data_IF_494708289805
#
_entry.id   IF_494708289805
#
_cell.length_a   1.000
_cell.length_b   1.000
_cell.length_c   1.000
_cell.angle_alpha   90.00
_cell.angle_beta   90.00
_cell.angle_gamma   90.00
#
_symmetry.space_group_name_H-M   'P 1'
#
loop_
_entity.id
_entity.type
_entity.pdbx_description
1 polymer ?
2 non-polymer ?
3 water ?
#
# COMPACT_ATOMS: atom_id res chain seq x y z
N UNK A 4 20.79 6.78 20.23
CA UNK A 4 21.07 5.46 20.88
C UNK A 4 21.02 4.33 19.85
N UNK A 5 21.92 3.35 20.01
CA UNK A 5 21.96 2.17 19.15
C UNK A 5 20.79 1.21 19.39
N UNK A 6 20.13 1.34 20.54
CA UNK A 6 18.98 0.51 20.92
C UNK A 6 17.79 0.78 20.00
N UNK A 7 17.56 2.08 19.75
CA UNK A 7 16.58 2.52 18.77
C UNK A 7 16.98 2.06 17.35
N UNK A 8 18.22 2.33 16.96
CA UNK A 8 18.74 1.96 15.63
C UNK A 8 18.68 0.47 15.25
N UNK A 9 18.99 -0.41 16.20
CA UNK A 9 18.93 -1.86 15.94
C UNK A 9 17.49 -2.36 15.75
N UNK A 10 16.52 -1.48 16.01
CA UNK A 10 15.12 -1.74 15.70
C UNK A 10 14.73 -1.21 14.31
N UNK A 11 15.68 -0.54 13.64
CA UNK A 11 15.46 0.04 12.31
C UNK A 11 15.56 -1.01 11.22
N UNK A 12 14.64 -0.94 10.25
CA UNK A 12 14.59 -1.87 9.13
C UNK A 12 15.96 -2.34 8.67
N UNK A 13 16.73 -1.43 8.11
CA UNK A 13 18.06 -1.74 7.55
C UNK A 13 18.91 -2.71 8.41
N UNK A 14 19.30 -2.31 9.62
CA UNK A 14 20.08 -3.20 10.51
C UNK A 14 19.32 -3.71 11.74
N UNK A 15 18.40 -4.66 11.53
CA UNK A 15 17.49 -5.06 12.60
C UNK A 15 17.76 -6.45 13.19
N UNK A 16 18.62 -6.48 14.22
CA UNK A 16 19.02 -7.73 14.87
C UNK A 16 19.95 -8.57 14.01
N UNK A 17 21.12 -8.03 13.69
CA UNK A 17 22.09 -8.70 12.81
C UNK A 17 23.46 -8.93 13.51
N UNK A 18 24.09 -7.83 13.95
CA UNK A 18 25.41 -7.88 14.60
C UNK A 18 25.38 -7.63 16.12
N UNK A 19 25.91 -8.60 16.91
CA UNK A 19 25.94 -8.50 18.39
C UNK A 19 26.71 -7.27 18.93
N UNK A 20 27.84 -6.93 18.32
CA UNK A 20 28.69 -5.81 18.79
C UNK A 20 29.20 -4.85 17.69
N UNK A 21 29.53 -5.40 16.51
CA UNK A 21 30.06 -4.59 15.41
C UNK A 21 28.94 -3.96 14.56
N UNK A 22 27.78 -3.78 15.19
CA UNK A 22 26.68 -2.98 14.65
C UNK A 22 27.04 -1.48 14.75
N UNK A 23 28.14 -1.21 15.45
CA UNK A 23 28.48 0.14 15.91
C UNK A 23 29.36 0.96 14.96
N UNK A 24 30.39 0.33 14.38
CA UNK A 24 31.31 1.03 13.46
C UNK A 24 30.68 1.38 12.12
N UNK A 25 29.38 1.11 12.01
CA UNK A 25 28.56 1.48 10.85
C UNK A 25 27.59 2.64 11.18
N UNK A 26 27.06 2.64 12.40
CA UNK A 26 26.28 3.76 12.93
C UNK A 26 27.13 5.03 12.97
N UNK A 27 28.41 4.86 13.29
CA UNK A 27 29.37 5.97 13.28
C UNK A 27 29.73 6.42 11.85
N UNK A 28 29.40 5.59 10.85
CA UNK A 28 29.55 5.98 9.43
C UNK A 28 28.43 6.93 9.00
N UNK A 29 27.57 7.29 9.95
CA UNK A 29 26.49 8.27 9.76
C UNK A 29 26.60 9.31 10.87
N UNK A 30 26.76 10.58 10.49
CA UNK A 30 26.65 11.67 11.46
C UNK A 30 25.15 11.96 11.67
N UNK A 31 24.76 12.17 12.94
CA UNK A 31 23.39 12.53 13.35
C UNK A 31 22.89 13.90 12.88
N UNK A 32 21.58 14.12 13.01
CA UNK A 32 20.97 15.40 12.60
C UNK A 32 19.83 15.72 13.54
N UNK A 33 19.90 16.91 14.13
CA UNK A 33 18.86 17.39 15.04
C UNK A 33 18.07 18.46 14.32
N UNK A 34 16.76 18.29 14.33
CA UNK A 34 15.83 19.22 13.69
C UNK A 34 14.91 19.77 14.79
N UNK A 35 14.61 21.08 14.73
CA UNK A 35 13.58 21.68 15.60
C UNK A 35 12.21 21.15 15.18
N UNK A 36 11.21 21.37 16.04
CA UNK A 36 9.80 21.14 15.70
C UNK A 36 9.36 22.05 14.56
N UNK A 37 8.52 21.50 13.68
CA UNK A 37 7.96 22.20 12.52
C UNK A 37 8.94 22.54 11.40
N UNK A 38 9.93 21.69 11.19
CA UNK A 38 11.00 21.88 10.23
C UNK A 38 10.74 21.04 8.96
N UNK A 39 10.87 21.65 7.79
CA UNK A 39 10.69 20.90 6.56
C UNK A 39 11.96 20.15 6.24
N UNK A 40 11.96 18.85 6.47
CA UNK A 40 13.16 18.07 6.17
C UNK A 40 13.40 18.03 4.67
N UNK A 41 12.34 17.82 3.88
CA UNK A 41 12.35 17.94 2.42
C UNK A 41 10.95 18.21 1.91
N UNK A 42 10.85 18.86 0.75
CA UNK A 42 9.56 19.28 0.23
C UNK A 42 9.25 18.52 -1.01
N UNK A 43 7.97 18.38 -1.31
CA UNK A 43 7.49 17.82 -2.56
C UNK A 43 8.22 18.39 -3.76
N UNK A 44 8.73 17.51 -4.60
CA UNK A 44 9.37 17.95 -5.85
C UNK A 44 10.82 18.36 -5.80
N UNK A 45 11.43 18.34 -4.62
CA UNK A 45 12.86 18.61 -4.51
C UNK A 45 13.67 17.37 -4.89
N UNK A 46 14.88 17.57 -5.45
CA UNK A 46 15.79 16.42 -5.58
C UNK A 46 16.11 15.80 -4.22
N UNK A 47 16.53 14.55 -4.21
CA UNK A 47 17.05 14.00 -2.97
C UNK A 47 17.75 12.69 -3.17
N UNK A 48 18.78 12.44 -2.38
CA UNK A 48 19.47 11.15 -2.42
C UNK A 48 19.85 10.73 -1.00
N UNK A 49 19.07 11.26 -0.06
CA UNK A 49 19.25 11.05 1.35
C UNK A 49 18.05 10.30 1.92
N UNK A 50 18.31 9.25 2.68
CA UNK A 50 17.27 8.68 3.55
C UNK A 50 17.60 9.00 4.99
N UNK A 51 16.58 8.97 5.84
CA UNK A 51 16.70 9.32 7.25
C UNK A 51 16.13 8.21 8.08
N UNK A 52 16.73 8.00 9.22
CA UNK A 52 16.20 7.07 10.21
C UNK A 52 16.04 7.89 11.47
N UNK A 53 14.82 7.86 12.01
CA UNK A 53 14.53 8.66 13.21
C UNK A 53 15.09 7.96 14.46
N UNK A 54 15.79 8.72 15.31
CA UNK A 54 16.22 8.20 16.62
C UNK A 54 15.15 8.57 17.66
N UNK A 55 14.71 9.82 17.62
CA UNK A 55 13.60 10.25 18.44
C UNK A 55 12.84 11.36 17.74
N UNK A 56 11.56 11.50 18.09
CA UNK A 56 10.68 12.50 17.47
C UNK A 56 9.78 11.93 16.37
N UNK A 57 8.91 12.77 15.82
CA UNK A 57 7.97 12.36 14.80
C UNK A 57 8.06 13.29 13.62
N UNK A 58 7.71 12.73 12.46
CA UNK A 58 7.82 13.35 11.17
C UNK A 58 6.58 12.96 10.43
N UNK A 59 5.83 13.97 9.96
CA UNK A 59 4.66 13.74 9.14
C UNK A 59 4.97 13.76 7.65
N UNK A 60 4.38 12.82 6.91
CA UNK A 60 4.71 12.63 5.49
C UNK A 60 3.50 13.06 4.68
N UNK A 61 3.66 14.06 3.82
CA UNK A 61 2.48 14.74 3.28
C UNK A 61 2.46 14.97 1.79
N UNK A 62 1.24 15.19 1.26
CA UNK A 62 1.01 15.63 -0.13
C UNK A 62 0.09 16.83 -0.08
N UNK A 63 0.27 17.73 -1.04
CA UNK A 63 -0.51 18.95 -1.08
C UNK A 63 -1.19 18.96 -2.44
N UNK A 64 -2.50 19.21 -2.47
CA UNK A 64 -3.23 19.28 -3.74
C UNK A 64 -3.03 20.64 -4.40
N UNK A 65 -3.19 20.73 -5.74
CA UNK A 65 -3.29 21.93 -6.57
C UNK A 65 -3.87 23.16 -5.89
N UNK A 66 -4.99 22.98 -5.17
CA UNK A 66 -5.70 24.08 -4.50
C UNK A 66 -5.39 24.19 -2.99
N UNK A 67 -4.23 23.66 -2.56
CA UNK A 67 -3.74 23.88 -1.21
C UNK A 67 -4.19 22.96 -0.09
N UNK A 68 -5.16 22.09 -0.36
CA UNK A 68 -5.52 21.06 0.62
C UNK A 68 -4.34 20.12 0.84
N UNK A 69 -4.26 19.56 2.04
CA UNK A 69 -3.15 18.71 2.40
C UNK A 69 -3.68 17.36 2.89
N UNK A 70 -2.89 16.33 2.58
CA UNK A 70 -3.17 14.97 3.02
C UNK A 70 -1.92 14.47 3.73
N UNK A 71 -2.07 13.70 4.81
CA UNK A 71 -0.92 13.06 5.41
C UNK A 71 -0.93 11.54 5.16
N UNK A 72 0.09 11.05 4.47
CA UNK A 72 0.17 9.60 4.13
C UNK A 72 0.47 8.74 5.39
N UNK A 73 1.37 9.22 6.22
CA UNK A 73 1.76 8.48 7.40
C UNK A 73 2.49 9.40 8.36
N UNK A 74 2.62 8.95 9.61
CA UNK A 74 3.45 9.64 10.64
C UNK A 74 4.58 8.67 11.00
N UNK A 75 5.80 9.14 10.88
CA UNK A 75 6.98 8.33 11.15
C UNK A 75 7.47 8.61 12.57
N UNK A 76 8.11 7.63 13.20
CA UNK A 76 8.57 7.75 14.62
C UNK A 76 9.92 7.06 14.82
N UNK A 77 10.39 6.96 16.09
CA UNK A 77 11.64 6.28 16.41
C UNK A 77 11.77 4.99 15.64
N UNK A 78 12.96 4.78 15.08
CA UNK A 78 13.33 3.62 14.26
C UNK A 78 12.80 3.62 12.82
N UNK A 79 11.82 4.48 12.49
CA UNK A 79 11.30 4.56 11.13
C UNK A 79 12.23 5.28 10.15
N UNK A 80 12.28 4.73 8.94
CA UNK A 80 13.05 5.30 7.85
C UNK A 80 12.12 6.05 6.93
N UNK A 81 12.60 7.18 6.42
CA UNK A 81 11.87 7.90 5.40
C UNK A 81 12.83 8.56 4.36
N UNK A 82 12.29 9.06 3.26
CA UNK A 82 13.06 9.58 2.11
C UNK A 82 13.74 8.47 1.33
N UNK A 83 13.21 7.24 1.43
CA UNK A 83 13.90 6.08 0.88
C UNK A 83 13.53 5.85 -0.58
N UNK A 84 12.45 6.49 -1.05
CA UNK A 84 11.95 6.24 -2.38
C UNK A 84 12.89 6.74 -3.48
N UNK A 85 13.44 7.94 -3.29
CA UNK A 85 14.46 8.48 -4.18
C UNK A 85 15.83 7.84 -4.02
N UNK A 86 16.00 6.98 -3.02
CA UNK A 86 17.21 6.21 -2.94
C UNK A 86 17.07 5.06 -3.94
N UNK A 87 15.91 4.42 -3.97
CA UNK A 87 15.82 3.17 -4.74
C UNK A 87 15.35 3.44 -6.15
N UNK A 88 14.74 4.61 -6.35
CA UNK A 88 14.13 5.01 -7.59
C UNK A 88 14.44 6.47 -7.78
N UNK A 89 15.73 6.75 -8.15
CA UNK A 89 16.20 8.13 -8.30
C UNK A 89 15.19 9.01 -8.99
N UNK A 90 14.94 10.17 -8.41
CA UNK A 90 14.03 11.16 -8.98
C UNK A 90 13.63 12.11 -7.86
N UNK A 91 12.76 13.07 -8.16
CA UNK A 91 12.49 14.05 -7.12
C UNK A 91 11.57 13.46 -6.04
N UNK A 92 11.57 14.08 -4.85
CA UNK A 92 10.60 13.78 -3.81
C UNK A 92 9.19 13.94 -4.36
N UNK A 93 8.34 12.96 -4.04
CA UNK A 93 6.92 13.02 -4.38
C UNK A 93 6.06 13.38 -3.18
N UNK A 94 6.73 13.51 -2.02
CA UNK A 94 6.11 13.84 -0.73
C UNK A 94 6.96 14.86 0.00
N UNK A 95 6.35 15.57 0.97
CA UNK A 95 7.08 16.38 1.94
C UNK A 95 7.25 15.60 3.25
N UNK A 96 8.36 15.84 3.97
CA UNK A 96 8.59 15.29 5.29
C UNK A 96 8.81 16.50 6.17
N UNK A 97 7.94 16.64 7.19
CA UNK A 97 7.95 17.76 8.14
C UNK A 97 7.91 17.24 9.60
N UNK A 98 8.85 17.74 10.37
CA UNK A 98 9.01 17.46 11.77
C UNK A 98 7.78 17.98 12.59
N UNK A 99 7.22 17.14 13.46
CA UNK A 99 6.09 17.56 14.33
C UNK A 99 6.51 17.71 15.80
N UNK A 100 7.72 17.29 16.12
CA UNK A 100 8.33 17.45 17.44
C UNK A 100 9.76 17.81 17.13
N UNK A 101 10.58 18.06 18.14
CA UNK A 101 12.00 18.13 17.93
C UNK A 101 12.44 16.70 17.55
N UNK A 102 13.32 16.58 16.57
CA UNK A 102 13.66 15.26 16.03
C UNK A 102 15.18 15.09 16.01
N UNK A 103 15.67 13.95 16.50
CA UNK A 103 17.05 13.47 16.28
C UNK A 103 16.96 12.37 15.24
N UNK A 104 17.74 12.50 14.18
CA UNK A 104 17.71 11.49 13.17
C UNK A 104 19.15 11.20 12.77
N UNK A 105 19.30 10.21 11.90
CA UNK A 105 20.57 9.90 11.35
C UNK A 105 20.27 9.78 9.86
N UNK A 106 21.29 9.99 9.02
CA UNK A 106 21.12 10.30 7.59
C UNK A 106 22.20 9.54 6.80
N UNK A 107 21.91 9.26 5.52
CA UNK A 107 22.75 8.37 4.69
C UNK A 107 22.41 8.61 3.24
N UNK A 108 23.39 8.58 2.33
CA UNK A 108 23.06 8.80 0.91
C UNK A 108 23.04 7.52 0.13
N UNK A 109 22.65 7.56 -1.14
CA UNK A 109 22.42 6.31 -1.91
C UNK A 109 23.68 5.48 -2.05
N UNK A 110 24.79 6.17 -2.32
CA UNK A 110 26.04 5.48 -2.59
C UNK A 110 26.56 4.77 -1.37
N UNK A 111 26.48 5.43 -0.22
CA UNK A 111 26.76 4.84 1.11
C UNK A 111 25.89 3.61 1.40
N UNK A 112 24.58 3.77 1.28
CA UNK A 112 23.66 2.63 1.35
C UNK A 112 23.99 1.48 0.39
N UNK A 113 24.26 1.79 -0.89
CA UNK A 113 24.73 0.75 -1.84
C UNK A 113 25.99 0.02 -1.34
N UNK A 114 26.90 0.75 -0.72
CA UNK A 114 28.11 0.15 -0.13
C UNK A 114 27.77 -0.91 0.95
N UNK A 115 26.82 -0.58 1.83
CA UNK A 115 26.28 -1.53 2.83
C UNK A 115 25.26 -2.52 2.30
N UNK A 116 25.48 -3.12 1.14
CA UNK A 116 24.59 -4.18 0.68
C UNK A 116 25.43 -5.21 -0.04
N UNK A 117 26.56 -4.75 -0.60
CA UNK A 117 27.43 -5.58 -1.41
C UNK A 117 28.15 -6.64 -0.57
N UNK A 118 28.18 -6.41 0.75
CA UNK A 118 28.54 -7.45 1.73
C UNK A 118 27.31 -8.22 2.21
N UNK A 119 26.15 -7.59 2.13
CA UNK A 119 25.06 -7.95 3.04
C UNK A 119 23.65 -7.90 2.47
N UNK A 120 23.27 -8.93 1.69
CA UNK A 120 21.93 -9.04 1.14
C UNK A 120 20.79 -9.12 2.16
N UNK A 121 21.07 -9.51 3.40
CA UNK A 121 20.03 -9.54 4.45
C UNK A 121 19.43 -8.15 4.72
N UNK A 122 20.22 -7.13 4.45
CA UNK A 122 19.78 -5.74 4.57
C UNK A 122 18.77 -5.39 3.49
N UNK A 123 19.05 -5.81 2.28
CA UNK A 123 18.11 -5.65 1.18
C UNK A 123 16.79 -6.36 1.48
N UNK A 124 16.86 -7.57 2.02
CA UNK A 124 15.66 -8.27 2.45
C UNK A 124 14.80 -7.40 3.39
N UNK A 125 15.45 -6.71 4.32
CA UNK A 125 14.78 -5.94 5.36
C UNK A 125 14.17 -4.67 4.74
N UNK A 126 14.84 -4.14 3.72
CA UNK A 126 14.32 -2.94 3.02
C UNK A 126 13.13 -3.26 2.13
N UNK A 127 13.15 -4.44 1.52
CA UNK A 127 12.02 -4.92 0.72
C UNK A 127 10.82 -5.23 1.61
N UNK A 128 11.06 -5.70 2.84
CA UNK A 128 10.00 -5.89 3.81
C UNK A 128 9.30 -4.55 4.10
N UNK A 129 10.09 -3.53 4.38
CA UNK A 129 9.57 -2.22 4.74
C UNK A 129 8.75 -1.64 3.60
N UNK A 130 9.27 -1.67 2.37
CA UNK A 130 8.53 -1.18 1.21
C UNK A 130 7.23 -1.96 0.99
N UNK A 131 7.27 -3.26 1.14
CA UNK A 131 6.04 -4.07 0.93
C UNK A 131 5.00 -3.79 2.04
N UNK A 132 5.47 -3.57 3.26
CA UNK A 132 4.60 -3.20 4.39
C UNK A 132 3.89 -1.89 4.08
N UNK A 133 4.65 -0.91 3.61
CA UNK A 133 4.10 0.38 3.18
C UNK A 133 3.15 0.28 1.99
N UNK A 134 3.48 -0.56 1.00
CA UNK A 134 2.55 -0.87 -0.09
C UNK A 134 1.23 -1.44 0.41
N UNK A 135 1.29 -2.41 1.31
CA UNK A 135 0.10 -2.98 1.93
C UNK A 135 -0.76 -1.94 2.65
N UNK A 136 -0.13 -1.10 3.44
CA UNK A 136 -0.84 -0.08 4.19
C UNK A 136 -1.56 0.89 3.24
N UNK A 137 -0.89 1.30 2.17
CA UNK A 137 -1.47 2.24 1.23
C UNK A 137 -2.71 1.56 0.57
N UNK A 138 -2.57 0.28 0.26
CA UNK A 138 -3.64 -0.49 -0.37
C UNK A 138 -4.81 -0.65 0.61
N UNK A 139 -4.49 -0.91 1.89
CA UNK A 139 -5.49 -0.98 2.95
C UNK A 139 -6.19 0.39 3.12
N UNK A 140 -5.43 1.48 3.12
CA UNK A 140 -6.05 2.84 3.09
C UNK A 140 -6.93 3.11 1.85
N UNK A 141 -6.52 2.61 0.68
CA UNK A 141 -7.30 2.78 -0.54
C UNK A 141 -8.65 2.04 -0.38
N UNK A 142 -8.59 0.82 0.15
CA UNK A 142 -9.80 0.07 0.42
C UNK A 142 -10.71 0.78 1.42
N UNK A 143 -10.13 1.39 2.47
CA UNK A 143 -10.92 2.11 3.50
C UNK A 143 -11.62 3.32 2.86
N UNK A 144 -10.87 4.06 2.04
CA UNK A 144 -11.41 5.23 1.37
C UNK A 144 -12.69 4.95 0.59
N UNK A 145 -12.71 3.88 -0.18
CA UNK A 145 -13.89 3.62 -0.99
C UNK A 145 -15.02 3.02 -0.13
N UNK A 146 -14.69 2.14 0.81
CA UNK A 146 -15.71 1.30 1.38
C UNK A 146 -16.01 1.48 2.87
N UNK A 147 -15.29 2.34 3.55
CA UNK A 147 -15.53 2.59 4.96
C UNK A 147 -15.96 4.04 5.08
N UNK A 148 -16.94 4.33 5.95
CA UNK A 148 -17.43 5.70 6.14
C UNK A 148 -16.44 6.50 6.98
N UNK A 149 -16.60 7.82 7.02
CA UNK A 149 -15.63 8.67 7.66
C UNK A 149 -15.44 8.27 9.15
N UNK A 150 -16.52 8.11 9.94
CA UNK A 150 -16.26 7.68 11.33
C UNK A 150 -15.48 6.35 11.46
N UNK A 151 -15.75 5.39 10.57
CA UNK A 151 -15.01 4.14 10.60
C UNK A 151 -13.54 4.39 10.29
N UNK A 152 -13.26 5.33 9.39
CA UNK A 152 -11.87 5.68 9.03
C UNK A 152 -11.16 6.43 10.17
N UNK A 153 -11.89 7.29 10.87
CA UNK A 153 -11.38 7.98 12.11
C UNK A 153 -11.00 6.93 13.13
N UNK A 154 -11.93 5.97 13.35
CA UNK A 154 -11.71 4.86 14.28
C UNK A 154 -10.46 4.04 13.92
N UNK A 155 -10.34 3.64 12.66
CA UNK A 155 -9.16 2.95 12.14
C UNK A 155 -7.84 3.71 12.32
N UNK A 156 -7.82 4.98 11.95
CA UNK A 156 -6.61 5.76 12.12
C UNK A 156 -6.19 5.87 13.58
N UNK A 157 -7.16 6.08 14.47
CA UNK A 157 -6.87 6.10 15.93
C UNK A 157 -6.28 4.78 16.42
N UNK A 158 -6.85 3.66 15.98
CA UNK A 158 -6.27 2.34 16.30
C UNK A 158 -4.91 2.06 15.66
N UNK A 159 -4.69 2.56 14.44
CA UNK A 159 -3.39 2.42 13.78
C UNK A 159 -2.33 3.27 14.52
N UNK A 160 -2.71 4.47 14.90
CA UNK A 160 -1.84 5.32 15.75
C UNK A 160 -1.50 4.60 17.06
N UNK A 161 -2.52 4.02 17.71
CA UNK A 161 -2.34 3.27 18.96
C UNK A 161 -1.41 2.07 18.78
N UNK A 162 -1.43 1.46 17.59
CA UNK A 162 -0.56 0.32 17.33
C UNK A 162 0.89 0.72 17.32
N UNK A 163 1.16 1.95 16.88
CA UNK A 163 2.53 2.42 16.66
C UNK A 163 3.04 3.23 17.87
N UNK A 164 2.14 3.97 18.50
CA UNK A 164 2.53 4.96 19.49
C UNK A 164 1.91 4.73 20.89
N UNK A 165 0.98 3.79 21.03
CA UNK A 165 0.23 3.68 22.28
C UNK A 165 1.04 3.11 23.42
N UNK A 166 0.66 3.48 24.66
CA UNK A 166 1.23 2.95 25.90
C UNK A 166 0.07 2.68 26.87
N UNK A 167 0.15 1.59 27.63
CA UNK A 167 -0.98 1.30 28.52
C UNK A 167 -1.03 2.34 29.66
N UNK A 168 -2.23 2.77 30.00
CA UNK A 168 -2.39 3.68 31.15
C UNK A 168 -3.58 3.11 31.86
N UNK A 169 -3.30 2.20 32.79
CA UNK A 169 -4.32 1.46 33.52
C UNK A 169 -5.13 0.58 32.58
N UNK A 170 -6.46 0.71 32.62
CA UNK A 170 -7.31 -0.04 31.71
C UNK A 170 -7.58 0.70 30.41
N UNK A 171 -6.67 1.58 30.02
CA UNK A 171 -6.83 2.41 28.84
C UNK A 171 -5.51 2.50 28.09
N UNK A 172 -5.57 2.97 26.85
CA UNK A 172 -4.39 3.08 26.01
C UNK A 172 -4.14 4.57 25.71
N UNK A 173 -3.00 5.08 26.16
CA UNK A 173 -2.61 6.48 25.87
C UNK A 173 -1.94 6.51 24.51
N UNK A 174 -2.38 7.41 23.62
CA UNK A 174 -1.81 7.47 22.27
C UNK A 174 -1.35 8.92 22.10
N UNK A 175 -0.05 9.14 22.28
CA UNK A 175 0.50 10.48 22.13
C UNK A 175 0.91 10.63 20.67
N UNK A 176 0.02 11.19 19.87
CA UNK A 176 0.23 11.30 18.39
C UNK A 176 0.94 12.57 17.97
N UNK A 177 0.96 13.59 18.86
CA UNK A 177 1.59 14.87 18.60
C UNK A 177 1.03 15.62 17.38
N UNK A 178 -0.23 15.33 17.04
CA UNK A 178 -0.90 15.97 15.94
C UNK A 178 -1.95 16.94 16.37
N UNK A 179 -2.12 17.92 15.52
CA UNK A 179 -3.04 18.99 15.74
C UNK A 179 -4.38 18.42 15.24
N UNK A 180 -5.52 19.05 15.62
CA UNK A 180 -6.88 18.69 15.11
C UNK A 180 -6.92 18.57 13.60
N UNK A 181 -6.33 19.55 12.93
CA UNK A 181 -6.26 19.64 11.48
C UNK A 181 -5.42 18.50 10.88
N UNK A 182 -4.28 18.20 11.53
CA UNK A 182 -3.40 17.11 11.08
C UNK A 182 -4.06 15.70 11.23
N UNK A 183 -4.82 15.50 12.31
CA UNK A 183 -5.62 14.27 12.43
C UNK A 183 -6.59 14.09 11.23
N UNK A 184 -7.22 15.18 10.78
CA UNK A 184 -8.17 15.10 9.69
C UNK A 184 -7.44 14.89 8.36
N UNK A 185 -6.28 15.51 8.20
CA UNK A 185 -5.41 15.29 7.03
C UNK A 185 -4.91 13.82 6.97
N UNK A 186 -4.62 13.24 8.12
CA UNK A 186 -4.20 11.83 8.25
C UNK A 186 -5.32 10.88 7.90
N UNK A 187 -6.52 11.17 8.39
CA UNK A 187 -7.73 10.40 8.02
C UNK A 187 -8.06 10.57 6.53
N UNK A 188 -7.85 11.78 6.04
CA UNK A 188 -8.07 12.11 4.61
C UNK A 188 -9.53 12.46 4.37
N UNK A 189 -10.09 13.20 5.32
CA UNK A 189 -11.50 13.60 5.33
C UNK A 189 -11.61 14.99 5.94
N UNK A 190 -12.76 15.64 5.75
CA UNK A 190 -12.96 17.02 6.18
C UNK A 190 -12.77 17.22 7.70
N UNK A 191 -12.26 18.39 8.11
CA UNK A 191 -12.06 18.68 9.51
C UNK A 191 -13.39 18.55 10.23
N UNK A 192 -14.40 19.16 9.66
CA UNK A 192 -15.73 19.11 10.24
C UNK A 192 -16.24 17.68 10.51
N UNK A 193 -16.09 16.77 9.55
CA UNK A 193 -16.62 15.42 9.72
C UNK A 193 -15.71 14.58 10.64
N UNK A 194 -14.40 14.80 10.57
CA UNK A 194 -13.49 14.11 11.50
C UNK A 194 -13.74 14.60 12.97
N UNK A 195 -13.96 15.89 13.16
CA UNK A 195 -14.20 16.43 14.51
C UNK A 195 -15.54 15.90 15.04
N UNK A 196 -16.53 15.85 14.15
CA UNK A 196 -17.85 15.23 14.43
C UNK A 196 -17.77 13.76 14.92
N UNK A 197 -16.99 12.91 14.23
CA UNK A 197 -16.71 11.52 14.67
C UNK A 197 -15.99 11.45 15.99
N UNK A 198 -14.90 12.21 16.14
CA UNK A 198 -14.17 12.26 17.42
C UNK A 198 -15.09 12.63 18.59
N UNK A 199 -15.96 13.61 18.38
CA UNK A 199 -16.94 14.04 19.42
C UNK A 199 -17.92 12.93 19.82
N UNK A 200 -18.45 12.23 18.82
CA UNK A 200 -19.32 11.10 19.05
C UNK A 200 -18.63 10.02 19.88
N UNK A 201 -17.38 9.68 19.51
CA UNK A 201 -16.58 8.67 20.22
C UNK A 201 -16.26 9.08 21.67
N UNK A 202 -15.99 10.37 21.87
CA UNK A 202 -15.84 10.99 23.22
C UNK A 202 -17.13 10.98 24.03
N UNK A 203 -18.25 11.26 23.36
CA UNK A 203 -19.53 11.29 24.03
C UNK A 203 -19.93 9.90 24.51
N UNK A 204 -19.75 8.92 23.64
CA UNK A 204 -19.95 7.50 23.95
C UNK A 204 -18.97 6.99 25.03
N UNK A 205 -17.96 7.78 25.34
CA UNK A 205 -16.99 7.46 26.39
C UNK A 205 -15.94 6.45 25.96
N UNK A 206 -15.71 6.34 24.65
CA UNK A 206 -14.74 5.39 24.10
C UNK A 206 -13.34 5.98 24.13
N UNK A 207 -13.27 7.31 24.00
CA UNK A 207 -12.00 8.02 23.93
C UNK A 207 -12.13 9.35 24.65
N UNK A 208 -10.98 9.89 25.06
CA UNK A 208 -10.94 11.27 25.56
C UNK A 208 -9.80 11.97 24.83
N UNK A 209 -10.08 13.14 24.28
CA UNK A 209 -9.11 13.89 23.51
C UNK A 209 -8.44 14.84 24.46
N UNK A 210 -7.11 14.79 24.52
CA UNK A 210 -6.36 15.59 25.49
C UNK A 210 -5.07 16.18 24.90
N UNK A 211 -5.17 17.37 24.32
CA UNK A 211 -4.00 18.03 23.78
C UNK A 211 -3.64 17.28 22.53
N UNK A 212 -2.36 16.89 22.41
CA UNK A 212 -1.97 16.10 21.25
C UNK A 212 -1.86 14.59 21.58
N UNK A 213 -2.78 14.14 22.44
CA UNK A 213 -2.89 12.72 22.78
C UNK A 213 -4.35 12.34 22.93
N UNK A 214 -4.64 11.08 22.69
CA UNK A 214 -5.97 10.59 22.89
C UNK A 214 -5.85 9.42 23.86
N UNK A 215 -6.79 9.31 24.77
CA UNK A 215 -6.87 8.16 25.63
C UNK A 215 -7.98 7.25 25.16
N UNK A 216 -7.66 6.03 24.75
CA UNK A 216 -8.69 5.08 24.30
C UNK A 216 -9.10 4.10 25.40
N UNK A 217 -10.33 4.29 25.88
CA UNK A 217 -10.88 3.55 27.02
C UNK A 217 -11.65 2.32 26.60
N UNK A 218 -12.05 2.29 25.33
CA UNK A 218 -12.80 1.18 24.77
C UNK A 218 -12.33 0.86 23.34
N UNK A 219 -11.14 0.26 23.23
CA UNK A 219 -10.62 -0.20 21.94
C UNK A 219 -11.55 -1.18 21.25
N UNK A 220 -12.32 -1.93 22.06
CA UNK A 220 -13.27 -2.94 21.56
C UNK A 220 -14.37 -2.35 20.69
N UNK A 221 -15.11 -1.39 21.24
CA UNK A 221 -16.20 -0.78 20.48
C UNK A 221 -15.70 0.14 19.37
N UNK A 222 -14.52 0.73 19.56
CA UNK A 222 -13.90 1.56 18.52
C UNK A 222 -13.57 0.71 17.28
N UNK A 223 -13.08 -0.51 17.51
CA UNK A 223 -12.66 -1.45 16.46
C UNK A 223 -13.86 -1.96 15.70
N UNK A 224 -14.94 -2.22 16.42
CA UNK A 224 -16.18 -2.69 15.83
C UNK A 224 -16.74 -1.67 14.87
N UNK A 225 -16.58 -0.40 15.21
CA UNK A 225 -17.04 0.72 14.41
C UNK A 225 -16.18 0.91 13.14
N UNK A 226 -14.90 0.54 13.24
CA UNK A 226 -13.94 0.64 12.12
C UNK A 226 -14.17 -0.45 11.07
N UNK A 227 -14.99 -1.44 11.43
CA UNK A 227 -15.29 -2.59 10.59
C UNK A 227 -15.96 -2.18 9.30
N UNK B 1 7.35 -23.14 -23.07
CA UNK B 1 6.29 -22.57 -23.97
C UNK B 1 6.44 -21.07 -24.22
N UNK B 2 6.88 -20.80 -25.44
CA UNK B 2 6.90 -19.51 -26.13
C UNK B 2 6.07 -18.32 -25.60
N UNK B 3 4.77 -18.35 -25.94
CA UNK B 3 3.75 -17.38 -25.59
C UNK B 3 3.51 -17.24 -24.08
N UNK B 4 3.57 -18.37 -23.38
CA UNK B 4 3.42 -18.44 -21.91
C UNK B 4 4.53 -17.63 -21.24
N UNK B 5 5.76 -17.85 -21.69
CA UNK B 5 6.93 -17.16 -21.18
C UNK B 5 6.82 -15.66 -21.29
N UNK B 6 6.37 -15.17 -22.45
CA UNK B 6 6.11 -13.76 -22.71
C UNK B 6 5.11 -13.13 -21.76
N UNK B 7 4.01 -13.85 -21.51
CA UNK B 7 2.96 -13.40 -20.54
C UNK B 7 3.55 -13.25 -19.15
N UNK B 8 4.27 -14.28 -18.72
CA UNK B 8 4.89 -14.28 -17.40
C UNK B 8 5.90 -13.14 -17.22
N UNK B 9 6.71 -12.95 -18.25
CA UNK B 9 7.83 -11.97 -18.21
C UNK B 9 7.32 -10.54 -18.15
N UNK B 10 6.01 -10.31 -18.38
CA UNK B 10 5.44 -8.98 -18.29
C UNK B 10 5.01 -8.65 -16.86
N UNK B 11 5.14 -9.60 -15.94
CA UNK B 11 4.71 -9.37 -14.53
C UNK B 11 5.52 -8.24 -13.92
N UNK B 12 4.93 -7.54 -12.95
CA UNK B 12 5.57 -6.35 -12.36
C UNK B 12 6.89 -6.62 -11.64
N UNK B 13 7.03 -7.83 -11.11
CA UNK B 13 8.21 -8.22 -10.38
C UNK B 13 9.46 -8.38 -11.28
N UNK B 14 9.23 -8.53 -12.59
CA UNK B 14 10.28 -8.71 -13.59
C UNK B 14 10.71 -7.42 -14.30
N UNK B 15 10.16 -6.29 -13.87
CA UNK B 15 10.48 -5.01 -14.53
C UNK B 15 11.93 -4.62 -14.37
N UNK B 16 12.66 -4.50 -15.48
CA UNK B 16 14.10 -4.22 -15.45
C UNK B 16 15.01 -5.41 -15.11
N UNK B 17 14.43 -6.59 -15.08
CA UNK B 17 15.19 -7.81 -14.73
C UNK B 17 15.69 -8.39 -16.04
N UNK B 18 16.97 -8.78 -16.07
CA UNK B 18 17.55 -9.35 -17.28
C UNK B 18 16.76 -10.59 -17.73
N UNK B 19 16.42 -10.68 -19.04
CA UNK B 19 15.49 -11.73 -19.45
C UNK B 19 15.94 -13.18 -19.13
N UNK B 20 17.22 -13.55 -19.27
CA UNK B 20 17.61 -14.97 -18.91
C UNK B 20 17.38 -15.31 -17.42
N UNK B 21 17.45 -14.29 -16.59
CA UNK B 21 17.25 -14.44 -15.16
C UNK B 21 15.77 -14.65 -14.89
N UNK B 22 14.92 -13.98 -15.68
CA UNK B 22 13.46 -14.17 -15.54
C UNK B 22 13.17 -15.64 -15.82
N UNK B 23 13.76 -16.16 -16.91
CA UNK B 23 13.56 -17.53 -17.38
C UNK B 23 14.09 -18.55 -16.36
N UNK B 24 15.22 -18.25 -15.71
CA UNK B 24 15.72 -19.13 -14.66
C UNK B 24 14.75 -19.26 -13.46
N UNK B 25 13.97 -18.22 -13.16
CA UNK B 25 12.98 -18.37 -12.11
C UNK B 25 11.77 -19.13 -12.64
N UNK B 26 11.14 -18.61 -13.68
CA UNK B 26 9.86 -19.18 -14.13
C UNK B 26 10.01 -20.73 -14.44
N UNK B 27 11.14 -21.14 -15.03
CA UNK B 27 11.31 -22.54 -15.37
C UNK B 27 11.17 -23.42 -14.11
N UNK B 28 11.25 -22.77 -12.97
CA UNK B 28 11.21 -23.40 -11.67
C UNK B 28 9.80 -23.45 -11.07
N UNK B 29 8.91 -22.61 -11.56
CA UNK B 29 7.57 -22.47 -11.01
C UNK B 29 6.62 -23.46 -11.66
N UNK B 30 5.72 -24.03 -10.89
CA UNK B 30 4.82 -25.09 -11.36
C UNK B 30 3.54 -24.38 -11.87
N UNK B 31 3.23 -24.45 -13.19
CA UNK B 31 1.96 -23.81 -13.59
C UNK B 31 0.79 -24.61 -13.01
N UNK B 32 -0.29 -23.94 -12.56
CA UNK B 32 -1.43 -24.62 -12.03
C UNK B 32 -2.72 -24.12 -12.65
N UNK B 33 -3.80 -24.90 -12.48
CA UNK B 33 -5.12 -24.52 -12.92
C UNK B 33 -6.02 -24.29 -11.73
N UNK B 34 -6.91 -23.30 -11.85
CA UNK B 34 -8.04 -23.14 -10.91
C UNK B 34 -9.34 -23.10 -11.72
N UNK B 35 -10.40 -23.81 -11.25
CA UNK B 35 -11.71 -23.60 -11.85
C UNK B 35 -12.25 -22.21 -11.50
N UNK B 36 -13.29 -21.80 -12.21
CA UNK B 36 -14.04 -20.57 -11.93
C UNK B 36 -14.70 -20.71 -10.56
N UNK B 37 -14.76 -19.62 -9.81
CA UNK B 37 -15.43 -19.67 -8.47
C UNK B 37 -14.56 -20.21 -7.33
N UNK B 38 -13.25 -20.28 -7.54
CA UNK B 38 -12.34 -20.91 -6.56
C UNK B 38 -11.69 -19.83 -5.75
N UNK B 39 -11.78 -19.93 -4.42
CA UNK B 39 -11.04 -19.00 -3.51
C UNK B 39 -9.61 -19.48 -3.44
N UNK B 40 -8.72 -18.69 -4.03
CA UNK B 40 -7.28 -19.04 -4.02
C UNK B 40 -6.81 -18.83 -2.59
N UNK B 41 -7.17 -17.67 -2.03
CA UNK B 41 -6.92 -17.43 -0.60
C UNK B 41 -7.95 -16.51 -0.03
N UNK B 42 -8.21 -16.62 1.27
CA UNK B 42 -9.19 -15.79 1.92
C UNK B 42 -8.43 -14.80 2.80
N UNK B 43 -9.07 -13.69 3.04
CA UNK B 43 -8.62 -12.72 3.98
C UNK B 43 -8.33 -13.43 5.31
N UNK B 44 -7.12 -13.18 5.86
CA UNK B 44 -6.83 -13.64 7.18
C UNK B 44 -5.98 -14.88 7.17
N UNK B 45 -5.90 -15.57 6.03
CA UNK B 45 -5.24 -16.87 6.03
C UNK B 45 -3.73 -16.66 5.94
N UNK B 46 -2.92 -17.69 6.30
CA UNK B 46 -1.47 -17.46 6.23
C UNK B 46 -0.99 -17.13 4.82
N UNK B 47 -0.14 -16.12 4.72
CA UNK B 47 0.27 -15.57 3.43
C UNK B 47 1.77 -15.69 3.22
N UNK B 48 2.16 -16.54 2.27
CA UNK B 48 3.53 -16.56 1.80
C UNK B 48 3.61 -17.07 0.38
N UNK B 49 2.89 -16.47 -0.54
CA UNK B 49 2.89 -17.00 -1.92
C UNK B 49 2.37 -15.91 -2.85
N UNK B 50 3.12 -15.67 -3.92
CA UNK B 50 2.78 -14.74 -4.97
C UNK B 50 2.29 -15.62 -6.15
N UNK B 51 1.26 -15.13 -6.84
CA UNK B 51 0.72 -15.75 -8.04
C UNK B 51 0.86 -14.77 -9.18
N UNK B 52 1.17 -15.28 -10.38
CA UNK B 52 1.12 -14.53 -11.61
C UNK B 52 0.13 -15.24 -12.53
N UNK B 53 -0.76 -14.47 -13.10
CA UNK B 53 -1.84 -15.05 -13.87
C UNK B 53 -1.35 -15.18 -15.27
N UNK B 54 -1.55 -16.36 -15.86
CA UNK B 54 -1.31 -16.55 -17.29
C UNK B 54 -2.56 -16.32 -18.10
N UNK B 55 -3.68 -16.95 -17.69
CA UNK B 55 -4.94 -16.63 -18.37
C UNK B 55 -6.08 -16.62 -17.35
N UNK B 56 -7.13 -15.87 -17.64
CA UNK B 56 -8.23 -15.77 -16.71
C UNK B 56 -8.21 -14.53 -15.81
N UNK B 57 -9.26 -14.37 -15.01
CA UNK B 57 -9.38 -13.19 -14.18
C UNK B 57 -9.68 -13.59 -12.76
N UNK B 58 -9.17 -12.77 -11.84
CA UNK B 58 -9.28 -13.07 -10.41
C UNK B 58 -9.78 -11.81 -9.73
N UNK B 59 -10.83 -11.89 -8.92
CA UNK B 59 -11.28 -10.70 -8.21
C UNK B 59 -10.59 -10.62 -6.83
N UNK B 60 -10.35 -9.40 -6.41
CA UNK B 60 -9.76 -9.16 -5.09
C UNK B 60 -10.82 -8.47 -4.23
N UNK B 61 -11.12 -9.05 -3.06
CA UNK B 61 -12.24 -8.59 -2.30
C UNK B 61 -11.87 -8.39 -0.85
N UNK B 62 -12.75 -7.72 -0.13
CA UNK B 62 -12.62 -7.60 1.33
C UNK B 62 -14.01 -7.75 1.91
N UNK B 63 -14.14 -8.54 2.98
CA UNK B 63 -15.45 -8.75 3.61
C UNK B 63 -16.13 -7.46 4.09
N UNK B 64 -17.42 -7.34 3.83
CA UNK B 64 -18.18 -6.18 4.27
C UNK B 64 -19.09 -6.57 5.43
N UNK B 65 -19.55 -5.59 6.25
CA UNK B 65 -20.57 -5.89 7.27
C UNK B 65 -21.74 -6.77 6.81
N UNK B 66 -22.03 -6.73 5.52
CA UNK B 66 -22.99 -7.59 4.81
C UNK B 66 -22.83 -9.14 4.94
N UNK B 67 -21.60 -9.60 5.16
CA UNK B 67 -21.24 -10.98 4.84
C UNK B 67 -20.89 -11.15 3.37
N UNK B 68 -21.24 -10.18 2.52
CA UNK B 68 -20.73 -10.18 1.13
C UNK B 68 -19.38 -9.49 1.13
N UNK B 69 -18.78 -9.43 -0.04
CA UNK B 69 -17.48 -8.87 -0.23
C UNK B 69 -17.48 -7.61 -1.11
N UNK B 70 -16.72 -6.58 -0.74
CA UNK B 70 -16.55 -5.43 -1.62
C UNK B 70 -15.52 -5.74 -2.68
N UNK B 71 -15.73 -5.21 -3.88
CA UNK B 71 -14.77 -5.51 -4.98
C UNK B 71 -13.66 -4.47 -4.94
N UNK B 72 -12.46 -4.93 -4.65
CA UNK B 72 -11.33 -4.00 -4.50
C UNK B 72 -10.68 -3.76 -5.86
N UNK B 73 -10.49 -4.84 -6.62
CA UNK B 73 -9.90 -4.77 -7.97
C UNK B 73 -10.06 -6.09 -8.72
N UNK B 74 -9.65 -6.14 -9.98
CA UNK B 74 -9.67 -7.39 -10.75
C UNK B 74 -8.26 -7.54 -11.32
N UNK B 75 -7.72 -8.77 -11.24
CA UNK B 75 -6.46 -9.11 -11.86
C UNK B 75 -6.64 -9.99 -13.11
N UNK B 76 -5.80 -9.77 -14.13
CA UNK B 76 -5.82 -10.55 -15.39
C UNK B 76 -4.46 -11.07 -15.85
N UNK B 77 -4.36 -11.51 -17.12
CA UNK B 77 -3.08 -12.04 -17.59
C UNK B 77 -1.94 -11.09 -17.31
N UNK B 78 -0.82 -11.60 -16.78
CA UNK B 78 0.41 -10.84 -16.49
C UNK B 78 0.41 -10.09 -15.15
N UNK B 79 -0.79 -9.98 -14.55
CA UNK B 79 -0.93 -9.38 -13.21
C UNK B 79 -0.53 -10.37 -12.16
N UNK B 80 -0.06 -9.85 -11.02
CA UNK B 80 0.18 -10.65 -9.81
C UNK B 80 -0.95 -10.48 -8.81
N UNK B 81 -1.13 -11.44 -7.91
CA UNK B 81 -1.87 -11.15 -6.68
C UNK B 81 -1.20 -11.90 -5.52
N UNK B 82 -1.42 -11.46 -4.29
CA UNK B 82 -0.71 -12.01 -3.13
C UNK B 82 0.78 -11.65 -3.14
N UNK B 83 1.23 -10.82 -4.07
CA UNK B 83 2.69 -10.56 -4.23
C UNK B 83 3.44 -9.97 -3.01
N UNK B 84 2.74 -9.19 -2.18
CA UNK B 84 3.40 -8.52 -1.06
C UNK B 84 3.77 -9.58 0.02
N UNK B 85 3.09 -10.70 0.02
CA UNK B 85 3.33 -11.71 1.05
C UNK B 85 4.72 -12.33 0.95
N UNK B 86 5.33 -12.34 -0.21
CA UNK B 86 6.68 -12.93 -0.25
C UNK B 86 7.80 -11.97 0.22
N UNK B 87 7.50 -10.67 0.25
CA UNK B 87 8.42 -9.67 0.83
C UNK B 87 8.18 -9.36 2.35
N UNK B 88 6.94 -9.59 2.79
CA UNK B 88 6.46 -9.26 4.14
C UNK B 88 5.41 -10.33 4.45
N UNK B 89 5.83 -11.56 4.70
CA UNK B 89 4.81 -12.59 4.99
C UNK B 89 3.93 -12.37 6.25
N UNK B 90 2.72 -12.93 6.20
CA UNK B 90 1.76 -12.77 7.27
C UNK B 90 0.35 -12.91 6.73
N UNK B 91 -0.65 -12.68 7.60
CA UNK B 91 -2.04 -12.92 7.16
C UNK B 91 -2.44 -12.12 5.90
N UNK B 92 -3.22 -12.71 5.05
CA UNK B 92 -3.77 -12.03 3.86
C UNK B 92 -4.66 -10.90 4.26
N UNK B 93 -4.55 -9.75 3.57
CA UNK B 93 -5.43 -8.64 3.99
C UNK B 93 -6.55 -8.46 2.97
N UNK B 94 -6.65 -9.42 2.06
CA UNK B 94 -7.77 -9.44 1.11
C UNK B 94 -7.92 -10.86 0.63
N UNK B 95 -9.04 -11.17 -0.01
CA UNK B 95 -9.28 -12.48 -0.64
C UNK B 95 -8.98 -12.43 -2.13
N UNK B 96 -8.71 -13.57 -2.75
CA UNK B 96 -8.52 -13.65 -4.19
C UNK B 96 -9.36 -14.83 -4.65
N UNK B 97 -10.33 -14.56 -5.54
CA UNK B 97 -11.27 -15.60 -6.03
C UNK B 97 -11.32 -15.54 -7.55
N UNK B 98 -11.24 -16.71 -8.21
CA UNK B 98 -11.29 -16.70 -9.69
C UNK B 98 -12.69 -16.36 -10.21
N UNK B 99 -12.77 -15.55 -11.28
CA UNK B 99 -14.05 -15.19 -11.91
C UNK B 99 -14.24 -16.00 -13.21
N UNK B 100 -13.14 -16.60 -13.71
CA UNK B 100 -13.14 -17.45 -14.89
C UNK B 100 -12.28 -18.66 -14.55
N UNK B 101 -12.16 -19.64 -15.44
CA UNK B 101 -11.08 -20.59 -15.30
C UNK B 101 -9.75 -19.85 -15.39
N UNK B 102 -8.80 -20.27 -14.54
CA UNK B 102 -7.54 -19.56 -14.44
C UNK B 102 -6.35 -20.52 -14.57
N UNK B 103 -5.30 -20.08 -15.27
CA UNK B 103 -3.99 -20.73 -15.25
C UNK B 103 -3.03 -19.71 -14.65
N UNK B 104 -2.20 -20.13 -13.70
CA UNK B 104 -1.29 -19.22 -12.99
C UNK B 104 -0.04 -20.00 -12.63
N UNK B 105 0.98 -19.27 -12.19
CA UNK B 105 2.18 -19.88 -11.67
C UNK B 105 2.26 -19.27 -10.25
N UNK B 106 2.89 -19.91 -9.28
CA UNK B 106 3.14 -19.23 -7.98
C UNK B 106 4.57 -19.42 -7.52
N UNK B 107 4.97 -18.58 -6.56
CA UNK B 107 6.29 -18.71 -5.93
C UNK B 107 6.12 -18.29 -4.46
N UNK B 108 6.85 -18.98 -3.57
CA UNK B 108 6.86 -18.66 -2.17
C UNK B 108 8.14 -17.91 -1.88
N UNK B 109 8.33 -17.48 -0.62
CA UNK B 109 9.49 -16.69 -0.22
C UNK B 109 10.80 -17.45 -0.39
N UNK B 110 10.74 -18.77 -0.23
CA UNK B 110 11.91 -19.63 -0.38
C UNK B 110 12.39 -19.60 -1.82
N UNK B 111 11.45 -19.62 -2.77
CA UNK B 111 11.79 -19.55 -4.20
C UNK B 111 12.43 -18.18 -4.52
N UNK B 112 11.84 -17.13 -3.98
CA UNK B 112 12.42 -15.80 -4.11
C UNK B 112 13.84 -15.74 -3.54
N UNK B 113 14.00 -16.25 -2.31
CA UNK B 113 15.30 -16.20 -1.70
C UNK B 113 16.35 -16.95 -2.55
N UNK B 114 15.97 -18.08 -3.10
CA UNK B 114 16.90 -18.88 -3.88
C UNK B 114 17.29 -18.15 -5.16
N UNK B 115 16.29 -17.61 -5.88
CA UNK B 115 16.48 -16.81 -7.09
C UNK B 115 17.51 -15.67 -6.85
N UNK B 116 17.28 -14.89 -5.79
CA UNK B 116 18.17 -13.75 -5.42
C UNK B 116 19.56 -14.19 -4.87
N UNK B 117 19.63 -15.29 -4.16
CA UNK B 117 20.95 -15.72 -3.61
C UNK B 117 22.06 -15.78 -4.67
N UNK B 118 21.71 -16.30 -5.82
CA UNK B 118 22.66 -16.35 -6.92
C UNK B 118 22.77 -15.05 -7.72
N UNK B 119 21.84 -14.13 -7.51
CA UNK B 119 21.71 -12.99 -8.42
C UNK B 119 21.55 -11.73 -7.56
N UNK B 120 22.63 -11.30 -6.89
CA UNK B 120 22.63 -10.15 -6.01
C UNK B 120 22.11 -8.88 -6.66
N UNK B 121 22.32 -8.72 -7.98
CA UNK B 121 21.85 -7.53 -8.73
C UNK B 121 20.32 -7.39 -8.81
N UNK B 122 19.61 -8.49 -8.65
CA UNK B 122 18.16 -8.48 -8.62
C UNK B 122 17.60 -7.77 -7.36
N UNK B 123 18.29 -7.85 -6.22
CA UNK B 123 17.76 -7.18 -5.03
C UNK B 123 17.63 -5.70 -5.28
N UNK B 124 18.66 -5.09 -5.90
CA UNK B 124 18.65 -3.64 -6.18
C UNK B 124 17.54 -3.27 -7.17
N UNK B 125 17.37 -4.11 -8.19
CA UNK B 125 16.28 -3.91 -9.14
C UNK B 125 14.93 -4.10 -8.48
N UNK B 126 14.74 -5.14 -7.65
CA UNK B 126 13.49 -5.27 -6.87
C UNK B 126 13.24 -4.08 -5.96
N UNK B 127 14.28 -3.54 -5.36
CA UNK B 127 14.04 -2.34 -4.53
C UNK B 127 13.52 -1.19 -5.40
N UNK B 128 14.08 -1.01 -6.59
CA UNK B 128 13.55 0.01 -7.52
C UNK B 128 12.06 -0.24 -7.89
N UNK B 129 11.75 -1.50 -8.20
CA UNK B 129 10.38 -1.86 -8.58
C UNK B 129 9.35 -1.56 -7.49
N UNK B 130 9.68 -1.99 -6.27
CA UNK B 130 8.75 -1.78 -5.15
C UNK B 130 8.65 -0.31 -4.81
N UNK B 131 9.78 0.41 -4.86
CA UNK B 131 9.75 1.85 -4.63
C UNK B 131 8.98 2.58 -5.71
N UNK B 132 9.18 2.24 -6.99
CA UNK B 132 8.43 2.94 -8.04
C UNK B 132 6.93 2.67 -7.90
N UNK B 133 6.61 1.46 -7.48
CA UNK B 133 5.23 1.12 -7.33
C UNK B 133 4.62 1.87 -6.15
N UNK B 134 5.41 2.12 -5.11
CA UNK B 134 4.87 2.74 -3.91
C UNK B 134 4.61 4.22 -4.18
N UNK B 135 5.52 4.86 -4.91
CA UNK B 135 5.32 6.24 -5.35
C UNK B 135 4.02 6.37 -6.12
N UNK B 136 3.79 5.44 -7.04
CA UNK B 136 2.60 5.46 -7.87
C UNK B 136 1.31 5.25 -7.06
N UNK B 137 1.31 4.31 -6.14
CA UNK B 137 0.06 3.99 -5.44
C UNK B 137 -0.21 5.05 -4.36
N UNK B 138 0.85 5.66 -3.82
CA UNK B 138 0.64 6.79 -2.92
C UNK B 138 0.09 7.99 -3.72
N UNK B 139 0.64 8.22 -4.93
CA UNK B 139 0.12 9.24 -5.84
C UNK B 139 -1.38 9.02 -6.11
N UNK B 140 -1.74 7.76 -6.36
CA UNK B 140 -3.13 7.40 -6.64
C UNK B 140 -3.99 7.63 -5.40
N UNK B 141 -3.54 7.14 -4.24
CA UNK B 141 -4.27 7.34 -3.00
C UNK B 141 -4.57 8.83 -2.79
N UNK B 142 -3.53 9.67 -2.81
CA UNK B 142 -3.72 11.11 -2.60
C UNK B 142 -4.66 11.74 -3.64
N UNK B 143 -4.50 11.42 -4.90
CA UNK B 143 -5.43 11.90 -5.94
C UNK B 143 -6.91 11.58 -5.61
N UNK B 144 -7.13 10.32 -5.26
CA UNK B 144 -8.47 9.86 -4.93
C UNK B 144 -9.03 10.56 -3.69
N UNK B 145 -8.16 10.83 -2.70
CA UNK B 145 -8.60 11.55 -1.47
C UNK B 145 -9.08 12.91 -1.86
N UNK B 146 -8.32 13.52 -2.76
CA UNK B 146 -8.65 14.86 -3.25
C UNK B 146 -9.81 14.91 -4.25
N UNK B 147 -10.42 13.74 -4.50
CA UNK B 147 -11.57 13.62 -5.42
C UNK B 147 -12.86 13.52 -4.63
N UNK B 148 -14.00 13.92 -5.19
CA UNK B 148 -15.27 13.73 -4.45
C UNK B 148 -15.71 12.27 -4.44
N UNK B 149 -16.70 11.94 -3.61
CA UNK B 149 -17.11 10.53 -3.45
C UNK B 149 -17.45 9.77 -4.75
N UNK B 150 -18.39 10.29 -5.58
CA UNK B 150 -18.73 9.47 -6.77
C UNK B 150 -17.59 9.48 -7.78
N UNK B 151 -16.81 10.56 -7.79
CA UNK B 151 -15.63 10.69 -8.65
C UNK B 151 -14.58 9.63 -8.35
N UNK B 152 -14.50 9.18 -7.10
CA UNK B 152 -13.55 8.13 -6.70
C UNK B 152 -13.86 6.80 -7.39
N UNK B 153 -15.11 6.36 -7.33
CA UNK B 153 -15.53 5.11 -7.94
C UNK B 153 -15.39 5.15 -9.48
N UNK B 154 -15.67 6.29 -10.09
CA UNK B 154 -15.53 6.44 -11.53
C UNK B 154 -14.09 6.29 -11.95
N UNK B 155 -13.17 6.94 -11.22
CA UNK B 155 -11.72 6.83 -11.50
C UNK B 155 -11.22 5.40 -11.42
N UNK B 156 -11.70 4.69 -10.39
CA UNK B 156 -11.34 3.27 -10.22
C UNK B 156 -11.86 2.38 -11.35
N UNK B 157 -13.11 2.56 -11.75
CA UNK B 157 -13.68 1.84 -12.91
C UNK B 157 -12.91 2.16 -14.20
N UNK B 158 -12.49 3.40 -14.35
CA UNK B 158 -11.69 3.76 -15.52
C UNK B 158 -10.31 3.09 -15.49
N UNK B 159 -9.73 2.95 -14.30
CA UNK B 159 -8.45 2.24 -14.15
C UNK B 159 -8.58 0.78 -14.54
N UNK B 160 -9.71 0.17 -14.19
CA UNK B 160 -10.02 -1.20 -14.64
C UNK B 160 -10.15 -1.31 -16.17
N UNK B 161 -10.82 -0.33 -16.79
CA UNK B 161 -10.95 -0.25 -18.26
C UNK B 161 -9.59 -0.17 -18.93
N UNK B 162 -8.71 0.68 -18.39
CA UNK B 162 -7.37 0.83 -18.92
C UNK B 162 -6.56 -0.46 -18.82
N UNK B 163 -6.85 -1.25 -17.81
CA UNK B 163 -6.04 -2.44 -17.64
C UNK B 163 -6.57 -3.62 -18.45
N UNK B 164 -7.90 -3.65 -18.68
CA UNK B 164 -8.55 -4.79 -19.32
C UNK B 164 -9.00 -4.50 -20.75
N UNK B 165 -9.00 -3.22 -21.13
CA UNK B 165 -9.47 -2.77 -22.47
C UNK B 165 -8.44 -2.80 -23.59
N UNK B 166 -8.90 -3.13 -24.79
CA UNK B 166 -8.08 -3.00 -26.01
C UNK B 166 -8.35 -1.62 -26.62
N UNK B 167 -7.28 -0.90 -26.95
CA UNK B 167 -7.44 0.41 -27.60
C UNK B 167 -8.12 0.29 -28.95
N UNK B 168 -9.20 1.06 -29.12
CA UNK B 168 -10.01 0.98 -30.33
C UNK B 168 -10.56 2.40 -30.57
N UNK B 169 -10.08 3.08 -31.62
CA UNK B 169 -10.56 4.43 -31.92
C UNK B 169 -10.60 5.39 -30.74
N UNK B 170 -9.50 5.47 -29.99
CA UNK B 170 -9.42 6.43 -28.84
C UNK B 170 -10.29 6.02 -27.68
N UNK B 171 -10.88 4.83 -27.75
CA UNK B 171 -11.64 4.29 -26.66
C UNK B 171 -11.12 2.90 -26.26
N UNK B 172 -11.76 2.30 -25.27
CA UNK B 172 -11.23 1.08 -24.70
C UNK B 172 -12.30 0.03 -24.79
N UNK B 173 -12.00 -1.09 -25.44
CA UNK B 173 -12.98 -2.17 -25.60
C UNK B 173 -12.72 -3.30 -24.61
N UNK B 174 -13.70 -3.59 -23.77
CA UNK B 174 -13.57 -4.67 -22.77
C UNK B 174 -14.63 -5.71 -23.04
N UNK B 175 -14.18 -6.92 -23.37
CA UNK B 175 -15.07 -8.03 -23.68
C UNK B 175 -15.04 -9.03 -22.50
N UNK B 176 -16.20 -9.59 -22.16
CA UNK B 176 -16.23 -10.65 -21.15
C UNK B 176 -17.21 -11.75 -21.50
N UNK B 177 -17.09 -12.86 -20.80
CA UNK B 177 -18.00 -13.97 -21.03
C UNK B 177 -18.75 -14.23 -19.74
N UNK B 178 -19.29 -13.15 -19.15
CA UNK B 178 -20.02 -13.17 -17.86
C UNK B 178 -21.53 -13.00 -17.95
N UNK B 179 -22.29 -13.92 -17.33
CA UNK B 179 -23.74 -13.74 -17.23
C UNK B 179 -24.10 -12.52 -16.37
N UNK B 180 -25.36 -12.11 -16.45
CA UNK B 180 -25.94 -11.09 -15.56
C UNK B 180 -25.78 -11.45 -14.05
N UNK B 181 -26.04 -12.71 -13.68
CA UNK B 181 -25.84 -13.08 -12.28
C UNK B 181 -24.32 -13.12 -11.89
N UNK B 182 -23.44 -13.43 -12.85
CA UNK B 182 -22.00 -13.48 -12.62
C UNK B 182 -21.44 -12.05 -12.46
N UNK B 183 -22.01 -11.08 -13.16
CA UNK B 183 -21.61 -9.69 -12.96
C UNK B 183 -22.02 -9.23 -11.55
N UNK B 184 -23.26 -9.56 -11.14
CA UNK B 184 -23.72 -9.16 -9.80
C UNK B 184 -22.88 -9.84 -8.71
N UNK B 185 -22.50 -11.09 -8.94
CA UNK B 185 -21.64 -11.82 -8.00
C UNK B 185 -20.27 -11.17 -7.94
N UNK B 186 -19.74 -10.80 -9.09
CA UNK B 186 -18.48 -10.04 -9.17
C UNK B 186 -18.46 -8.73 -8.31
N UNK B 187 -19.43 -7.85 -8.51
CA UNK B 187 -19.44 -6.58 -7.82
C UNK B 187 -19.75 -6.73 -6.33
N UNK B 188 -20.49 -7.76 -5.96
CA UNK B 188 -20.75 -8.08 -4.59
C UNK B 188 -21.40 -6.93 -3.84
N UNK B 189 -20.87 -6.65 -2.66
CA UNK B 189 -21.38 -5.56 -1.80
C UNK B 189 -21.26 -4.18 -2.46
N UNK B 190 -20.37 -4.03 -3.45
CA UNK B 190 -20.19 -2.74 -4.21
C UNK B 190 -21.21 -2.44 -5.32
N UNK B 191 -22.28 -3.23 -5.40
CA UNK B 191 -23.24 -3.17 -6.47
C UNK B 191 -23.94 -1.80 -6.63
N UNK B 192 -24.45 -1.27 -5.55
CA UNK B 192 -25.14 0.00 -5.57
C UNK B 192 -24.22 1.12 -6.06
N UNK B 193 -23.02 1.19 -5.50
CA UNK B 193 -22.12 2.26 -5.85
C UNK B 193 -21.57 2.09 -7.28
N UNK B 194 -21.25 0.85 -7.67
CA UNK B 194 -20.77 0.62 -9.02
C UNK B 194 -21.86 0.97 -10.01
N UNK B 195 -23.14 0.60 -9.72
CA UNK B 195 -24.26 0.79 -10.63
C UNK B 195 -24.55 2.28 -10.89
N UNK B 196 -24.45 3.09 -9.84
CA UNK B 196 -24.59 4.55 -9.93
C UNK B 196 -23.49 5.17 -10.82
N UNK B 197 -22.25 4.73 -10.63
CA UNK B 197 -21.14 5.17 -11.52
C UNK B 197 -21.33 4.74 -12.97
N UNK B 198 -21.72 3.49 -13.24
CA UNK B 198 -22.11 3.09 -14.62
C UNK B 198 -23.29 3.86 -15.25
N UNK B 199 -24.32 4.09 -14.46
CA UNK B 199 -25.46 4.85 -14.90
C UNK B 199 -25.04 6.27 -15.28
N UNK B 200 -24.12 6.84 -14.48
CA UNK B 200 -23.61 8.18 -14.79
C UNK B 200 -22.80 8.19 -16.09
N UNK B 201 -21.87 7.26 -16.21
CA UNK B 201 -21.10 7.07 -17.44
C UNK B 201 -22.02 6.89 -18.64
N UNK B 202 -23.03 6.03 -18.53
CA UNK B 202 -23.98 5.84 -19.63
C UNK B 202 -24.70 7.11 -20.05
N UNK B 203 -25.24 7.84 -19.06
CA UNK B 203 -26.01 9.05 -19.31
C UNK B 203 -25.13 10.06 -20.01
N UNK B 204 -23.84 10.04 -19.68
CA UNK B 204 -22.94 11.07 -20.16
C UNK B 204 -22.22 10.71 -21.46
N UNK B 205 -22.54 9.57 -22.04
CA UNK B 205 -21.94 9.19 -23.33
C UNK B 205 -20.60 8.47 -23.26
N UNK B 206 -20.19 8.05 -22.07
CA UNK B 206 -18.84 7.40 -21.88
C UNK B 206 -18.82 5.93 -22.26
N UNK B 207 -19.98 5.29 -22.30
CA UNK B 207 -20.04 3.82 -22.42
C UNK B 207 -21.07 3.36 -23.42
N UNK B 208 -20.68 2.41 -24.25
CA UNK B 208 -21.61 1.80 -25.20
C UNK B 208 -21.56 0.29 -24.94
N UNK B 209 -22.66 -0.29 -24.51
CA UNK B 209 -22.74 -1.75 -24.29
C UNK B 209 -23.09 -2.42 -25.58
N UNK B 210 -22.21 -3.30 -26.05
CA UNK B 210 -22.43 -3.98 -27.31
C UNK B 210 -22.66 -5.48 -27.06
N UNK B 211 -23.44 -5.79 -26.02
CA UNK B 211 -23.78 -7.19 -25.68
C UNK B 211 -22.97 -7.75 -24.53
N UNK B 212 -21.94 -8.55 -24.83
CA UNK B 212 -21.00 -8.95 -23.78
C UNK B 212 -19.65 -8.21 -23.83
N UNK B 213 -19.64 -7.13 -24.59
CA UNK B 213 -18.49 -6.25 -24.72
C UNK B 213 -18.94 -4.82 -24.50
N UNK B 214 -18.09 -4.00 -23.90
CA UNK B 214 -18.38 -2.60 -23.64
C UNK B 214 -17.28 -1.74 -24.30
N UNK B 215 -17.66 -0.58 -24.87
CA UNK B 215 -16.69 0.43 -25.33
C UNK B 215 -16.80 1.62 -24.38
N UNK B 216 -15.66 2.08 -23.85
CA UNK B 216 -15.60 3.11 -22.82
C UNK B 216 -14.61 4.16 -23.23
N UNK B 217 -14.92 5.44 -23.07
CA UNK B 217 -13.98 6.51 -23.48
C UNK B 217 -12.73 6.53 -22.59
N UNK B 218 -11.55 6.74 -23.19
CA UNK B 218 -10.33 7.21 -22.43
C UNK B 218 -9.70 8.36 -23.22
#
# INVERSE_FOLDING_TARGET
GSHMDEILARAGIFQGVEPSAIAALTKQLQPVDFPRGHTVFAEGEPGDRLYIIISGKVKIGRRAPDGRENLLTIMGPSDMFGELSIFDPGPRTSSATTITEVRAVSMDRDALRSWIADRPEISEQLLRVLARRLRRTNNNLADLIFTDVPGRVAKQLLQLAQRFGTQEGGALRVTHDLTQEEIAQLVGASRETVNKALADFAHRGWIRLEGKSVLISDSERLARRAR
GSHMDEILARAGIFQGVEPSAIAALTKQLQPVDFPRGHTVFAEGEPGDRLYIIISGKVKIGRRAPDGRENLLTIMGPSDMFGELSIFDPGPRTSSATTITEVRAVSMDRDALRSWIADRPEISEQLLRVLARRLRRTNNNLADLIFTDVPGRVAKQLLQLAQRFGTQEGGALRVTHDLTQEEIAQLVGASRETVNKALADFAHRGWIRLEGKSVLISDSERLARRAR
#
